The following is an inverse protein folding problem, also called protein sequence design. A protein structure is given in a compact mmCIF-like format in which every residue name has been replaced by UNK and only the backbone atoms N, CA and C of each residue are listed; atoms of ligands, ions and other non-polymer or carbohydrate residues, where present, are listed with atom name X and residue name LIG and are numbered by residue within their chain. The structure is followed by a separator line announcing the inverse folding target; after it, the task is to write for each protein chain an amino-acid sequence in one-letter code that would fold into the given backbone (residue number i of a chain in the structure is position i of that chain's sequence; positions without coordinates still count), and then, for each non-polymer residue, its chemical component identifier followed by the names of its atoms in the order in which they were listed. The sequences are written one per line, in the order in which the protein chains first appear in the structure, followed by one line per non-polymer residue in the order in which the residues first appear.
data_IF_515335496768
#
_entry.id   IF_515335496768
#
_cell.length_a   1.000
_cell.length_b   1.000
_cell.length_c   1.000
_cell.angle_alpha   90.00
_cell.angle_beta   90.00
_cell.angle_gamma   90.00
#
_symmetry.space_group_name_H-M   'P 1'
#
loop_
_entity.id
_entity.type
_entity.pdbx_description
1 polymer ?
#
# COMPACT_ATOMS: atom_id res chain seq x y z
N UNK A 1 10.41 -24.13 14.63
CA UNK A 1 8.87 -23.63 14.61
C UNK A 1 8.35 -23.62 13.40
N UNK A 2 7.07 -23.79 13.47
CA UNK A 2 6.35 -23.77 12.35
C UNK A 2 5.83 -22.77 12.03
N UNK A 3 6.00 -21.93 10.94
CA UNK A 3 5.37 -20.73 10.95
C UNK A 3 4.01 -20.75 10.61
N UNK A 4 3.28 -20.22 11.62
CA UNK A 4 1.85 -20.54 11.60
C UNK A 4 1.17 -19.22 10.39
N UNK A 5 0.46 -19.97 8.96
CA UNK A 5 -0.02 -19.48 8.55
C UNK A 5 -1.02 -18.01 8.99
N UNK A 6 -0.69 -16.89 8.54
CA UNK A 6 -1.33 -15.34 9.51
C UNK A 6 -2.38 -15.58 9.20
N UNK A 7 -2.77 -16.37 7.70
CA UNK A 7 -4.52 -16.21 7.61
C UNK A 7 -5.53 -17.30 8.18
N UNK A 8 -4.74 -17.74 9.55
CA UNK A 8 -5.33 -18.45 10.58
C UNK A 8 -5.67 -18.01 11.86
N UNK A 9 -5.26 -16.58 11.97
CA UNK A 9 -5.34 -15.97 13.51
C UNK A 9 -6.25 -15.50 13.71
N UNK A 10 -7.01 -15.57 15.13
CA UNK A 10 -7.60 -14.69 15.75
C UNK A 10 -7.75 -13.58 16.59
N UNK A 11 -6.25 -12.90 16.74
CA UNK A 11 -5.69 -12.02 16.82
C UNK A 11 -4.34 -11.60 16.57
N UNK A 12 -4.08 -10.90 16.54
CA UNK A 12 -2.50 -10.44 16.20
C UNK A 12 -1.54 -10.70 17.31
N UNK A 13 -0.59 -11.90 16.82
CA UNK A 13 0.71 -12.39 17.23
C UNK A 13 1.03 -11.34 17.83
N UNK A 14 2.11 -11.04 18.91
CA UNK A 14 2.99 -9.71 18.93
C UNK A 14 4.47 -10.27 18.58
N UNK A 15 4.30 -8.88 17.62
CA UNK A 15 5.80 -8.55 16.90
C UNK A 15 6.47 -8.89 15.68
N UNK A 16 6.33 -10.19 15.34
CA UNK A 16 7.30 -10.73 14.41
C UNK A 16 6.06 -10.61 12.81
N UNK A 17 4.93 -10.46 13.18
CA UNK A 17 3.95 -11.23 11.89
C UNK A 17 4.10 -9.50 11.13
N UNK A 18 4.20 -7.99 12.10
CA UNK A 18 4.04 -7.04 11.26
C UNK A 18 5.34 -6.54 10.05
N UNK A 19 6.46 -7.07 10.60
CA UNK A 19 7.84 -7.12 10.09
C UNK A 19 7.92 -8.00 8.61
N UNK A 20 7.08 -9.18 7.96
CA UNK A 20 7.07 -9.93 7.37
C UNK A 20 6.01 -9.38 5.97
N UNK A 21 5.08 -8.44 6.35
CA UNK A 21 3.83 -8.27 5.84
C UNK A 21 3.69 -6.56 5.63
N UNK A 22 3.10 -6.74 4.34
CA UNK A 22 3.33 -5.56 3.64
C UNK A 22 1.50 -4.77 3.44
N UNK A 23 1.29 -3.78 2.86
CA UNK A 23 -0.15 -2.90 2.60
C UNK A 23 0.51 -2.84 1.14
N UNK A 24 -0.68 -3.66 0.15
CA UNK A 24 -0.55 -2.96 -1.29
C UNK A 24 -1.52 -2.17 -1.41
N UNK A 25 -1.47 -1.07 -3.07
CA UNK A 25 -2.07 -0.49 -3.69
C UNK A 25 -1.97 0.34 -5.08
N UNK A 26 -2.73 -0.41 -5.80
CA UNK A 26 -2.54 0.27 -7.27
C UNK A 26 -2.22 1.78 -7.26
N UNK A 27 -1.42 2.14 -8.26
CA UNK A 27 -0.98 3.33 -8.43
C UNK A 27 -1.25 3.82 -10.25
N UNK A 28 -2.36 4.59 -10.39
CA UNK A 28 -2.78 4.90 -12.24
C UNK A 28 -1.62 5.29 -12.65
N UNK A 29 -1.24 5.35 -13.87
CA UNK A 29 -0.54 5.92 -15.02
C UNK A 29 -0.39 7.34 -14.81
N UNK A 30 -1.71 8.19 -14.61
CA UNK A 30 -1.60 9.61 -14.94
C UNK A 30 -0.98 10.22 -13.33
N UNK A 31 -0.85 9.48 -12.44
CA UNK A 31 0.29 10.01 -10.96
C UNK A 31 1.63 10.17 -11.48
N UNK A 32 2.11 8.33 -11.61
CA UNK A 32 3.77 7.89 -12.06
C UNK A 32 4.21 8.32 -13.16
N UNK A 33 3.16 8.63 -14.11
CA UNK A 33 3.83 9.31 -16.03
C UNK A 33 4.79 10.39 -15.67
N UNK A 34 4.08 11.03 -14.77
CA UNK A 34 4.86 12.25 -14.21
C UNK A 34 6.05 12.43 -12.98
N UNK A 35 6.11 11.55 -13.03
CA UNK A 35 7.49 10.95 -11.91
C UNK A 35 8.36 11.39 -12.62
N UNK A 36 9.65 11.92 -11.98
CA UNK A 36 10.53 12.08 -12.75
C UNK A 36 11.62 11.06 -12.74
N UNK A 37 11.46 9.73 -11.56
CA UNK A 37 11.77 8.86 -11.35
C UNK A 37 11.29 7.98 -10.69
N UNK A 38 10.99 6.97 -11.68
CA UNK A 38 9.93 5.81 -11.45
C UNK A 38 10.86 4.69 -10.85
N UNK A 39 11.96 4.63 -10.04
CA UNK A 39 12.36 4.27 -8.76
C UNK A 39 12.23 4.95 -7.65
N UNK A 40 11.52 6.15 -7.63
CA UNK A 40 11.07 6.36 -6.10
C UNK A 40 9.27 6.27 -6.12
N UNK A 41 8.89 6.43 -4.87
CA UNK A 41 7.83 6.66 -4.81
C UNK A 41 7.63 8.18 -4.05
N UNK A 42 6.58 9.36 -4.50
CA UNK A 42 6.25 10.63 -5.05
C UNK A 42 5.87 10.92 -3.79
N UNK A 43 5.75 11.98 -2.88
CA UNK A 43 4.67 12.47 -1.59
C UNK A 43 3.33 12.79 -2.10
N UNK A 44 3.41 12.87 -3.17
CA UNK A 44 1.99 13.48 -3.91
C UNK A 44 0.67 12.21 -3.79
N UNK A 45 1.24 11.17 -4.08
CA UNK A 45 0.29 9.77 -3.91
C UNK A 45 0.48 9.97 -2.50
N UNK A 46 0.16 9.94 -1.67
CA UNK A 46 -0.37 10.04 -0.63
C UNK A 46 -1.37 11.46 0.19
N UNK A 47 -1.87 12.12 -0.96
CA UNK A 47 -2.45 13.23 -1.52
C UNK A 47 -4.17 12.73 -0.82
N UNK A 48 -4.29 14.07 0.10
CA UNK A 48 -5.51 13.04 1.16
C UNK A 48 -6.62 13.54 0.52
N UNK A 49 -7.18 13.46 -0.72
CA UNK A 49 -8.18 13.63 -1.50
C UNK A 49 -8.56 12.32 -2.05
N UNK A 50 -7.37 11.53 -2.34
CA UNK A 50 -7.34 10.19 -2.76
C UNK A 50 -7.71 8.96 -0.93
N UNK A 51 -7.41 9.95 -0.35
CA UNK A 51 -7.22 8.83 1.78
C UNK A 51 -8.50 9.35 2.52
N UNK A 52 -9.35 10.03 2.13
CA UNK A 52 -10.47 10.39 2.52
C UNK A 52 -11.28 9.70 3.18
N UNK A 53 -11.58 8.28 2.45
CA UNK A 53 -12.62 7.44 2.76
C UNK A 53 -11.60 6.46 3.95
N UNK A 54 -10.83 6.63 4.82
CA UNK A 54 -9.54 5.99 5.70
C UNK A 54 -9.11 5.35 4.44
N UNK A 55 -7.79 4.77 5.04
CA UNK A 55 -7.10 4.23 4.31
C UNK A 55 -7.77 2.51 4.19
N UNK A 56 -8.23 2.52 3.29
CA UNK A 56 -9.32 1.60 2.93
C UNK A 56 -9.83 1.93 2.02
N UNK A 57 -9.22 1.63 0.61
CA UNK A 57 -9.74 1.09 -0.76
C UNK A 57 -9.01 0.11 -1.22
N UNK A 58 -7.39 -0.28 -1.10
CA UNK A 58 -7.02 -1.52 -1.32
C UNK A 58 -5.88 -1.80 0.06
N UNK A 59 -5.15 -1.00 0.73
CA UNK A 59 -4.50 -0.93 1.58
C UNK A 59 -4.89 -2.08 2.54
N UNK A 60 -4.33 -3.05 2.46
CA UNK A 60 -4.37 -4.14 3.46
C UNK A 60 -5.85 -5.01 3.32
N UNK A 61 -6.22 -4.60 1.84
CA UNK A 61 -7.79 -5.83 1.77
C UNK A 61 -6.94 -7.15 1.10
N UNK A 62 -5.59 -7.11 0.60
CA UNK A 62 -5.08 -8.42 -0.49
C UNK A 62 -4.17 -8.86 0.30
N UNK A 63 -3.50 -9.73 0.46
CA UNK A 63 -2.32 -10.52 0.54
C UNK A 63 -1.38 -10.60 -0.03
N UNK A 64 -1.52 -9.91 -1.66
CA UNK A 64 -0.16 -10.30 -2.16
C UNK A 64 -0.54 -8.80 -3.36
N UNK A 65 0.60 -8.59 -3.96
CA UNK A 65 0.43 -7.21 -4.74
C UNK A 65 -0.37 -8.04 -6.47
N UNK A 66 -0.30 -9.45 -6.75
CA UNK A 66 -0.93 -9.82 -7.93
C UNK A 66 -2.51 -9.74 -7.58
N UNK A 67 -2.81 -10.29 -6.36
CA UNK A 67 -4.41 -10.23 -6.19
C UNK A 67 -4.78 -8.95 -5.70
N UNK A 68 -3.87 -7.68 -5.36
CA UNK A 68 -4.36 -6.44 -5.63
C UNK A 68 -4.78 -5.67 -7.10
N UNK A 69 -3.94 -6.23 -8.22
CA UNK A 69 -3.53 -6.35 -9.49
C UNK A 69 -4.90 -6.46 -9.73
N UNK A 70 -5.17 -7.75 -9.76
CA UNK A 70 -6.42 -8.56 -10.05
C UNK A 70 -7.57 -7.48 -9.94
N UNK A 71 -8.07 -7.26 -8.87
CA UNK A 71 -9.06 -6.58 -8.30
C UNK A 71 -9.28 -5.04 -8.28
N UNK A 72 -8.29 -4.38 -9.80
CA UNK A 72 -8.46 -2.92 -10.33
C UNK A 72 -9.48 -3.22 -11.37
N UNK A 73 -10.29 -1.69 -11.44
CA UNK A 73 -10.84 -1.94 -12.92
C UNK A 73 -10.25 -2.56 -14.12
N UNK A 74 -9.42 -2.45 -14.19
CA UNK A 74 -8.64 -2.70 -15.88
C UNK A 74 -7.28 -3.32 -15.11
N UNK A 75 -6.67 -5.13 -15.09
CA UNK A 75 -5.71 -5.22 -14.08
C UNK A 75 -4.27 -5.80 -15.20
N UNK A 76 -4.21 -4.28 -16.08
CA UNK A 76 -3.25 -3.99 -16.32
C UNK A 76 -1.84 -3.28 -15.88
N UNK A 77 -0.55 -3.60 -15.93
CA UNK A 77 0.76 -2.62 -15.65
C UNK A 77 0.98 -1.85 -16.47
N UNK A 78 0.57 -1.92 -17.70
CA UNK A 78 0.36 -0.72 -18.55
C UNK A 78 -0.22 0.44 -18.03
N UNK A 79 -1.29 0.46 -17.06
CA UNK A 79 -2.52 0.93 -16.52
C UNK A 79 -2.31 1.39 -14.94
N UNK A 80 -1.50 0.71 -14.48
CA UNK A 80 -1.20 0.19 -12.53
C UNK A 80 0.04 0.34 -12.36
N UNK A 81 0.61 0.82 -11.55
CA UNK A 81 1.97 -0.06 -10.62
C UNK A 81 1.25 -0.52 -9.57
N UNK A 82 2.10 -1.70 -8.92
CA UNK A 82 1.80 -1.76 -7.14
C UNK A 82 2.64 -0.87 -6.21
N UNK A 83 1.99 -0.41 -5.66
CA UNK A 83 2.95 0.33 -4.07
C UNK A 83 2.82 -0.88 -2.96
N UNK A 84 3.98 -0.95 -2.65
CA UNK A 84 3.86 -1.70 -1.96
C UNK A 84 4.83 -1.03 -0.20
N UNK A 85 3.97 -1.26 1.20
CA UNK A 85 4.78 -0.29 2.33
C UNK A 85 4.36 -1.79 3.48
N UNK A 86 5.56 -2.24 4.04
CA UNK A 86 5.76 -2.67 5.03
C UNK A 86 5.57 -2.91 6.57
N UNK A 87 4.41 -2.92 6.88
CA UNK A 87 3.92 -2.73 7.91
C UNK A 87 4.45 -2.37 9.42
N UNK A 88 6.01 -3.03 9.48
CA UNK A 88 6.38 -2.85 10.66
C UNK A 88 7.21 -1.45 10.20
N UNK A 89 8.15 -0.84 9.10
CA UNK A 89 8.78 -0.05 8.47
C UNK A 89 7.50 0.79 9.39
N UNK A 90 6.05 0.99 8.59
CA UNK A 90 5.13 2.17 8.97
C UNK A 90 5.27 2.30 10.67
N UNK A 91 4.77 1.35 11.36
CA UNK A 91 4.80 1.19 13.05
C UNK A 91 6.39 2.46 13.66
N UNK A 92 7.35 1.73 12.76
CA UNK A 92 8.29 2.45 13.46
C UNK A 92 8.34 4.08 12.97
N UNK A 93 8.39 4.42 11.39
CA UNK A 93 7.82 5.53 11.06
C UNK A 93 6.65 6.78 11.86
N UNK A 94 5.71 5.51 12.63
CA UNK A 94 4.91 6.12 12.95
C UNK A 94 5.22 7.05 14.23
N UNK A 95 5.95 5.96 15.14
CA UNK A 95 6.67 6.00 16.40
C UNK A 95 7.42 7.25 16.39
N UNK A 96 8.48 7.10 15.16
CA UNK A 96 9.33 8.37 15.55
C UNK A 96 8.99 9.20 14.94
N UNK A 97 7.86 9.57 14.13
CA UNK A 97 7.53 11.37 14.40
C UNK A 97 6.47 11.52 14.80
N UNK A 98 5.69 10.48 16.07
CA UNK A 98 4.44 10.73 16.68
C UNK A 98 3.31 11.43 15.81
N UNK A 99 3.32 10.53 14.72
CA UNK A 99 2.41 11.10 13.60
C UNK A 99 0.94 10.19 14.66
N UNK A 100 0.02 10.70 14.46
CA UNK A 100 -1.86 10.59 14.75
C UNK A 100 -1.96 9.38 13.85
N UNK A 101 -1.40 8.30 13.34
CA UNK A 101 -1.54 7.16 12.73
C UNK A 101 -1.57 6.35 13.64
N UNK A 102 -2.68 5.20 13.69
CA UNK A 102 -2.94 4.27 14.37
C UNK A 102 -2.70 3.02 12.88
N UNK A 103 -2.02 1.75 13.43
CA UNK A 103 -2.39 0.40 12.42
C UNK A 103 -3.45 -0.48 13.21
N UNK A 104 -4.42 -0.88 13.30
CA UNK A 104 -5.52 -2.11 13.95
C UNK A 104 -5.40 -2.89 12.64
N UNK A 105 -4.81 -4.38 12.78
CA UNK A 105 -5.57 -5.48 12.77
C UNK A 105 -6.99 -6.10 12.99
N UNK A 106 -7.19 -6.39 11.71
CA UNK A 106 -8.87 -6.83 11.94
C UNK A 106 -9.18 -7.74 10.58
N UNK A 107 -8.79 -9.07 11.07
CA UNK A 107 -8.86 -10.35 9.76
C UNK A 107 -10.56 -10.02 9.86
N UNK A 108 -10.60 -10.63 8.33
CA UNK A 108 -12.00 -10.90 8.32
C UNK A 108 -11.67 -12.46 7.94
N UNK A 109 -12.69 -13.37 8.47
CA UNK A 109 -12.84 -14.53 7.88
C UNK A 109 -13.82 -14.60 7.31
N UNK A 110 -13.12 -15.29 5.95
CA UNK A 110 -13.61 -16.05 4.91
C UNK A 110 -14.42 -17.48 4.65
N UNK A 111 -15.70 -18.02 4.87
CA UNK A 111 -16.26 -19.18 5.08
C UNK A 111 -16.62 -19.47 3.57
N UNK A 112 -15.92 -20.44 3.29
CA UNK A 112 -16.66 -21.17 1.97
C UNK A 112 -16.54 -23.00 2.08
N UNK A 113 -17.28 -23.53 1.40
CA UNK A 113 -17.27 -25.45 1.61
C UNK A 113 -16.11 -25.63 1.06
N UNK A 114 -15.21 -24.93 1.03
CA UNK A 114 -13.81 -25.96 1.26
C UNK A 114 -12.61 -25.31 1.51
N UNK A 115 -13.05 -23.90 2.16
CA UNK A 115 -11.55 -22.96 2.52
C UNK A 115 -12.77 -22.39 3.61
N UNK A 116 -11.80 -22.31 4.83
CA UNK A 116 -12.04 -21.10 6.20
C UNK A 116 -10.59 -20.69 6.43
N UNK A 117 -10.39 -18.81 5.88
CA UNK A 117 -9.42 -18.13 5.81
C UNK A 117 -9.47 -16.96 6.37
N UNK A 118 -8.67 -16.66 6.94
CA UNK A 118 -8.94 -15.12 7.43
C UNK A 118 -8.35 -14.30 5.57
N UNK A 119 -8.82 -13.76 5.51
CA UNK A 119 -8.52 -11.78 4.57
C UNK A 119 -7.47 -11.01 5.62
N UNK A 120 -6.21 -11.67 5.78
CA UNK A 120 -5.42 -10.84 6.83
C UNK A 120 -5.67 -9.18 5.81
N UNK A 121 -6.36 -8.52 7.31
CA UNK A 121 -6.98 -7.13 7.03
C UNK A 121 -6.23 -6.20 8.04
N UNK A 122 -5.23 -5.35 7.74
CA UNK A 122 -4.89 -4.40 8.66
C UNK A 122 -5.53 -3.04 8.49
N UNK A 123 -6.23 -1.96 9.20
CA UNK A 123 -6.72 -0.69 8.94
C UNK A 123 -5.82 0.04 9.23
N UNK A 124 -5.39 1.11 8.71
CA UNK A 124 -4.65 2.70 8.94
C UNK A 124 -6.07 3.15 9.59
N UNK A 125 -6.02 3.58 11.15
CA UNK A 125 -7.12 4.73 11.69
C UNK A 125 -6.04 5.93 11.88
N UNK A 126 -7.05 6.90 11.91
CA UNK A 126 -6.92 8.15 12.61
C UNK A 126 -5.70 9.00 11.48
N UNK A 127 -5.76 8.22 10.41
CA UNK A 127 -5.85 9.15 8.47
C UNK A 127 -6.12 10.11 8.84
N UNK A 128 -6.59 11.21 9.52
CA UNK A 128 -7.67 12.33 9.51
C UNK A 128 -7.29 13.65 8.81
N UNK A 129 -8.19 14.10 8.42
CA UNK A 129 -8.34 15.63 7.81
C UNK A 129 -7.73 16.90 9.36
N UNK A 130 -7.94 16.40 9.59
CA UNK A 130 -7.89 17.16 11.20
C UNK A 130 -6.05 17.31 11.43
N UNK A 131 -5.65 17.89 10.90
CA UNK A 131 -4.32 18.30 11.18
C UNK A 131 -3.88 19.27 10.24
N UNK A 132 -2.99 20.25 11.01
CA UNK A 132 -2.40 21.25 10.13
C UNK A 132 -1.47 20.76 8.83
N UNK A 133 -1.71 21.53 7.77
CA UNK A 133 -1.17 21.39 6.35
C UNK A 133 0.21 21.02 6.20
N UNK A 134 0.74 21.25 7.49
CA UNK A 134 2.18 21.09 7.62
C UNK A 134 2.57 19.26 7.93
N UNK A 135 1.38 19.06 9.09
CA UNK A 135 1.74 17.87 9.50
C UNK A 135 1.44 16.58 8.41
N UNK A 136 0.18 17.36 7.54
CA UNK A 136 0.18 16.11 6.07
C UNK A 136 1.11 16.10 5.08
N UNK A 137 1.71 17.48 5.43
CA UNK A 137 3.21 17.36 4.23
C UNK A 137 4.15 16.24 4.71
N UNK A 138 4.55 16.56 5.92
CA UNK A 138 5.56 15.58 6.66
C UNK A 138 5.32 14.11 6.32
N UNK A 139 3.96 14.01 7.00
CA UNK A 139 3.20 12.72 6.48
C UNK A 139 3.32 11.84 5.39
N UNK A 140 3.47 12.67 4.23
CA UNK A 140 3.20 12.34 2.93
C UNK A 140 5.03 11.71 2.85
N UNK A 141 5.88 12.72 2.76
CA UNK A 141 7.18 12.68 2.95
C UNK A 141 7.86 11.77 3.41
N UNK A 142 7.19 11.20 4.71
CA UNK A 142 8.14 9.93 5.60
C UNK A 142 7.17 8.73 4.81
N UNK A 143 5.90 8.88 4.45
CA UNK A 143 5.37 7.41 3.86
C UNK A 143 6.70 7.38 2.43
N UNK A 144 6.51 8.07 1.85
CA UNK A 144 7.11 8.11 0.49
C UNK A 144 8.88 7.68 1.05
N UNK A 145 9.07 7.59 1.82
CA UNK A 145 10.55 7.04 2.11
C UNK A 145 10.85 5.68 1.75
N UNK A 146 9.23 5.19 2.96
CA UNK A 146 9.26 3.73 3.07
C UNK A 146 8.33 3.36 2.17
N UNK A 147 7.94 3.07 1.18
CA UNK A 147 6.89 2.68 0.22
C UNK A 147 7.72 2.48 -1.03
N UNK A 148 7.98 0.87 -1.73
CA UNK A 148 8.36 1.15 -2.68
C UNK A 148 7.83 0.54 -4.18
N UNK A 149 7.85 0.12 -5.16
CA UNK A 149 7.46 -0.98 -6.29
C UNK A 149 7.71 -1.99 -5.41
N UNK A 150 6.21 -2.85 -5.65
CA UNK A 150 6.44 -4.71 -5.41
C UNK A 150 6.77 -5.01 -6.42
N UNK A 151 7.74 -6.01 -5.88
CA UNK A 151 8.53 -6.71 -7.30
C UNK A 151 7.90 -7.17 -8.46
N UNK A 152 8.38 -7.38 -9.47
CA UNK A 152 7.35 -7.46 -10.62
C UNK A 152 6.23 -6.90 -11.04
N UNK A 153 5.44 -6.18 -10.20
CA UNK A 153 4.33 -5.24 -10.90
C UNK A 153 5.27 -3.64 -10.45
N UNK A 154 6.12 -3.24 -11.27
CA UNK A 154 6.72 -1.80 -11.45
C UNK A 154 5.46 -1.42 -12.48
N UNK A 155 5.59 -0.29 -12.55
CA UNK A 155 4.71 -0.03 -13.89
C UNK A 155 5.63 -0.07 -15.08
N UNK A 156 4.73 -0.72 -16.30
CA UNK A 156 5.66 -1.03 -17.37
C UNK A 156 5.27 0.32 -18.42
N UNK A 157 6.84 0.59 -18.70
CA UNK A 157 6.41 1.96 -19.99
C UNK A 157 6.45 1.35 -21.49
N UNK A 158 5.55 1.56 -22.13
CA UNK A 158 4.86 1.64 -23.37
C UNK A 158 6.69 2.53 -23.91
N UNK A 159 7.43 1.81 -24.89
CA UNK A 159 8.37 2.43 -25.53
C UNK A 159 7.20 2.65 -27.05
N UNK A 160 7.02 3.67 -26.76
CA UNK A 160 6.70 4.47 -28.00
C UNK A 160 7.84 4.74 -29.75
N UNK A 161 7.82 3.98 -30.40
CA UNK A 161 8.82 4.12 -31.20
C UNK A 161 8.45 5.25 -32.35
N UNK A 162 7.58 5.56 -32.65
CA UNK A 162 7.08 6.89 -33.30
C UNK A 162 7.66 8.27 -33.19
N UNK A 163 8.11 8.45 -31.65
CA UNK A 163 8.31 9.48 -31.33
C UNK A 163 9.81 8.71 -30.25
N UNK A 164 10.98 9.43 -30.70
CA UNK A 164 12.10 9.11 -29.90
C UNK A 164 12.43 10.38 -28.72
N UNK A 165 11.24 10.12 -27.70
CA UNK A 165 11.16 10.84 -26.71
C UNK A 165 10.76 10.17 -25.58
N UNK A 166 11.06 10.20 -24.41
CA UNK A 166 10.28 9.43 -23.52
C UNK A 166 9.25 10.30 -22.85
N UNK A 167 7.92 10.44 -23.33
CA UNK A 167 7.13 11.47 -22.37
C UNK A 167 7.18 11.61 -21.06
N UNK A 168 7.82 13.01 -20.76
CA UNK A 168 7.89 13.52 -19.55
C UNK A 168 6.38 13.52 -18.85
#
# INVERSE_FOLDING_TARGET
MVEENPLNWEEEPPENFLNINYLYRGVKKVLWSTWPDLKKIYPNFFTIEQTIGGLSVDWSKYCSPETTLNHLPIPDLKIYGIVQLNIGNLRECINQNNFLIGIKHKPIRVESERLKINRGHTLLTNFSREGKSRIRTKVRVELSKIANWSAKMHPILEYNEDFNHYYI
#
